data_IF_162662471624
#
_entry.id   IF_162662471624
#
_cell.length_a   1.000
_cell.length_b   1.000
_cell.length_c   1.000
_cell.angle_alpha   90.00
_cell.angle_beta   90.00
_cell.angle_gamma   90.00
#
_symmetry.space_group_name_H-M   'P 1'
#
loop_
_entity.id
_entity.type
_entity.pdbx_description
1 polymer ?
#
# COMPACT_ATOMS: atom_id res chain seq x y z
N UNK A 1 -23.04 -4.06 4.61
CA UNK A 1 -22.13 -3.58 5.83
C UNK A 1 -21.07 -4.50 6.31
N UNK A 2 -20.18 -3.76 6.17
CA UNK A 2 -18.67 -4.89 6.93
C UNK A 2 -18.20 -4.92 8.58
N UNK A 3 -18.36 -5.92 8.75
CA UNK A 3 -18.52 -6.54 10.25
C UNK A 3 -16.94 -7.05 10.69
N UNK A 4 -16.13 -7.26 9.62
CA UNK A 4 -14.55 -7.94 9.62
C UNK A 4 -14.03 -7.04 9.20
N UNK A 5 -12.58 -6.95 10.04
CA UNK A 5 -11.66 -5.82 9.22
C UNK A 5 -10.17 -6.75 9.31
N UNK A 6 -9.87 -7.19 8.41
CA UNK A 6 -8.58 -7.66 8.46
C UNK A 6 -7.18 -6.73 7.83
N UNK A 7 -6.14 -6.47 8.78
CA UNK A 7 -5.02 -5.98 8.54
C UNK A 7 -4.25 -6.82 8.36
N UNK A 8 -3.29 -6.45 6.88
CA UNK A 8 -1.74 -6.79 6.75
C UNK A 8 -0.70 -5.64 6.63
N UNK A 9 -0.09 -6.13 6.79
CA UNK A 9 1.19 -5.05 6.55
C UNK A 9 2.74 -5.30 6.22
N UNK A 10 3.52 -5.00 5.66
CA UNK A 10 5.07 -5.28 5.38
C UNK A 10 5.88 -3.78 4.87
N UNK A 11 6.95 -4.06 5.09
CA UNK A 11 7.60 -3.11 5.00
C UNK A 11 8.85 -3.04 3.71
N UNK A 12 9.75 -1.99 3.28
CA UNK A 12 10.29 -2.09 2.18
C UNK A 12 10.96 -0.93 1.76
N UNK A 13 12.30 -0.89 1.49
CA UNK A 13 13.28 -0.06 1.37
C UNK A 13 12.97 0.29 -0.01
N UNK A 14 12.98 1.87 -0.27
CA UNK A 14 13.42 2.14 -1.23
C UNK A 14 13.52 4.02 -1.11
N UNK A 15 14.03 4.24 -2.21
CA UNK A 15 15.00 5.47 -2.68
C UNK A 15 13.66 6.74 -3.06
N UNK A 16 13.71 7.64 -2.89
CA UNK A 16 12.98 8.66 -4.20
C UNK A 16 13.31 9.90 -3.42
N UNK A 17 12.71 10.76 -4.37
CA UNK A 17 13.10 12.03 -4.35
C UNK A 17 12.12 13.47 -4.30
N UNK A 18 11.62 13.96 -4.11
CA UNK A 18 10.03 14.73 -4.79
C UNK A 18 10.35 15.50 -5.90
N UNK A 19 9.78 15.82 -7.09
CA UNK A 19 10.41 16.43 -7.89
C UNK A 19 10.22 17.83 -7.49
N UNK A 20 9.57 18.18 -6.92
CA UNK A 20 9.55 19.57 -6.37
C UNK A 20 8.82 19.92 -4.79
N UNK A 21 9.65 20.74 -4.31
CA UNK A 21 9.26 20.37 -2.84
C UNK A 21 9.91 22.17 -2.65
N UNK A 22 8.80 22.85 -2.02
CA UNK A 22 9.27 24.49 -1.85
C UNK A 22 10.17 25.10 -3.01
N UNK A 23 9.58 24.48 -4.51
CA UNK A 23 9.92 24.78 -6.00
C UNK A 23 11.22 24.44 -6.12
N UNK A 24 11.55 23.77 -4.99
CA UNK A 24 13.22 23.13 -5.76
C UNK A 24 12.72 21.70 -5.42
N UNK A 25 13.51 21.07 -6.34
CA UNK A 25 13.99 19.68 -6.81
C UNK A 25 14.71 18.99 -5.00
N UNK A 26 13.93 18.05 -4.65
CA UNK A 26 14.78 17.15 -3.55
C UNK A 26 15.77 16.47 -3.66
N UNK A 27 16.39 16.47 -3.05
CA UNK A 27 17.90 15.20 -2.66
C UNK A 27 17.11 13.75 -2.51
N UNK A 28 17.99 13.26 -3.64
CA UNK A 28 17.65 11.02 -3.37
C UNK A 28 17.86 10.50 -1.86
N UNK A 29 16.85 10.41 -1.14
CA UNK A 29 16.73 9.69 0.21
C UNK A 29 16.25 8.04 -0.08
N UNK A 30 16.88 7.26 0.78
CA UNK A 30 16.22 6.41 1.20
C UNK A 30 16.03 5.93 2.59
N UNK A 31 14.98 5.07 2.49
CA UNK A 31 13.49 5.36 3.60
C UNK A 31 13.40 3.91 4.06
N UNK A 32 13.02 3.14 5.03
CA UNK A 32 11.93 2.42 5.69
C UNK A 32 10.54 2.61 5.26
N UNK A 33 9.80 2.00 4.19
CA UNK A 33 8.14 2.36 3.87
C UNK A 33 7.76 1.20 4.29
N UNK A 34 6.40 1.49 5.15
CA UNK A 34 5.64 0.89 5.72
C UNK A 34 3.99 0.77 4.90
N UNK A 35 3.76 -0.50 4.27
CA UNK A 35 2.65 -0.50 4.08
C UNK A 35 1.49 -1.07 4.84
N UNK A 36 0.53 -0.97 5.32
CA UNK A 36 -0.73 -1.19 5.78
C UNK A 36 -2.04 -1.28 5.14
N UNK A 37 -2.60 -2.58 5.32
CA UNK A 37 -4.24 -2.12 4.43
C UNK A 37 -5.35 -2.97 5.48
N UNK A 38 -6.18 -2.12 5.13
CA UNK A 38 -7.68 -2.72 5.84
C UNK A 38 -8.32 -3.18 4.78
N UNK A 39 -9.18 -4.79 5.21
CA UNK A 39 -10.03 -5.31 3.81
C UNK A 39 -11.25 -5.40 4.72
N UNK A 40 -12.10 -4.98 4.33
CA UNK A 40 -13.21 -5.85 4.89
C UNK A 40 -13.98 -6.85 4.09
N UNK A 41 -15.12 -7.81 5.52
CA UNK A 41 -15.71 -8.51 5.13
C UNK A 41 -17.18 -9.07 5.58
N UNK A 42 -18.39 -9.23 5.12
CA UNK A 42 -19.96 -9.00 5.74
C UNK A 42 -19.56 -10.37 6.81
N UNK A 43 -19.50 -11.31 6.15
CA UNK A 43 -19.50 -12.34 6.73
C UNK A 43 -17.91 -13.13 7.03
N UNK A 44 -18.28 -14.94 7.96
CA UNK A 44 -17.37 -15.80 7.89
C UNK A 44 -17.50 -17.01 6.54
N UNK A 45 -16.28 -17.16 6.71
CA UNK A 45 -16.31 -18.25 5.58
C UNK A 45 -16.62 -19.95 6.43
N UNK A 46 -17.13 -21.01 5.60
CA UNK A 46 -17.25 -22.17 6.16
C UNK A 46 -16.11 -22.98 7.54
N UNK A 47 -14.89 -22.44 7.00
CA UNK A 47 -14.21 -22.54 7.93
C UNK A 47 -13.90 -21.63 9.30
N UNK A 48 -14.63 -20.88 9.65
CA UNK A 48 -14.64 -19.78 10.57
C UNK A 48 -14.01 -18.64 9.87
N UNK A 49 -13.23 -18.24 9.68
CA UNK A 49 -12.24 -17.28 9.35
C UNK A 49 -12.82 -15.93 7.88
N UNK A 50 -12.97 -14.96 8.20
CA UNK A 50 -12.78 -13.64 7.07
C UNK A 50 -12.78 -13.85 5.93
N UNK A 51 -11.47 -13.93 5.84
CA UNK A 51 -10.81 -14.24 4.65
C UNK A 51 -8.99 -14.97 5.30
N UNK A 52 -8.50 -15.47 4.34
CA UNK A 52 -7.01 -15.96 4.80
C UNK A 52 -5.94 -15.47 4.64
N UNK A 53 -5.43 -15.15 5.72
CA UNK A 53 -4.46 -14.28 6.66
C UNK A 53 -3.39 -14.30 5.63
N UNK A 54 -2.91 -15.62 4.93
CA UNK A 54 -2.08 -16.01 4.36
C UNK A 54 -1.72 -15.15 3.06
N UNK A 55 -3.17 -15.84 2.42
CA UNK A 55 -3.68 -15.28 0.58
C UNK A 55 -3.31 -13.58 0.65
N UNK A 56 -4.52 -13.27 1.92
CA UNK A 56 -4.21 -11.64 1.99
C UNK A 56 -2.43 -11.03 2.02
N UNK A 57 -1.54 -11.47 2.87
CA UNK A 57 -0.30 -11.21 2.90
C UNK A 57 0.64 -11.48 1.98
N UNK A 58 -0.08 -12.44 1.18
CA UNK A 58 1.07 -12.43 -0.34
C UNK A 58 0.33 -11.56 -0.89
N UNK A 59 -0.49 -11.16 -1.31
CA UNK A 59 -0.81 -10.28 -2.27
C UNK A 59 0.44 -9.02 -1.66
N UNK A 60 -0.14 -8.70 -0.57
CA UNK A 60 0.87 -7.36 0.34
C UNK A 60 2.49 -7.03 -0.83
N UNK A 61 2.42 -8.44 -0.19
CA UNK A 61 4.09 -9.10 -0.53
C UNK A 61 4.38 -8.82 -2.32
N UNK A 62 3.37 -9.61 -2.92
CA UNK A 62 3.63 -9.21 -4.60
C UNK A 62 3.42 -7.82 -4.71
N UNK A 63 2.20 -6.97 -4.40
CA UNK A 63 2.48 -5.56 -4.41
C UNK A 63 3.56 -5.02 -4.41
N UNK A 64 3.83 -5.00 -3.43
CA UNK A 64 5.57 -4.27 -2.74
C UNK A 64 6.83 -4.73 -3.36
N UNK A 65 6.68 -6.20 -3.57
CA UNK A 65 7.91 -6.77 -4.73
C UNK A 65 8.67 -5.99 -4.88
N UNK A 66 8.15 -5.02 -6.71
CA UNK A 66 8.80 -4.66 -7.54
C UNK A 66 9.67 -2.73 -6.78
N UNK A 67 9.26 -2.68 -5.65
CA UNK A 67 9.23 -1.66 -4.98
C UNK A 67 10.20 -1.91 -4.52
N UNK A 68 10.80 -3.13 -3.72
CA UNK A 68 12.07 -3.20 -2.84
C UNK A 68 13.20 -2.79 -3.55
N UNK A 69 14.11 -2.10 -2.87
CA UNK A 69 15.32 -1.65 -2.85
C UNK A 69 15.36 -1.03 -4.33
N UNK A 70 14.18 -0.51 -4.92
CA UNK A 70 13.93 0.44 -5.88
C UNK A 70 14.33 2.17 -5.97
N UNK A 71 14.05 2.68 -7.07
CA UNK A 71 14.24 4.31 -7.26
C UNK A 71 12.60 4.49 -7.71
N UNK A 72 11.83 4.75 -6.67
CA UNK A 72 10.54 5.28 -7.29
C UNK A 72 10.02 6.38 -7.90
N UNK A 73 11.13 6.59 -8.71
CA UNK A 73 11.17 7.76 -9.07
C UNK A 73 10.79 7.40 -10.59
N UNK A 74 11.88 6.24 -10.44
CA UNK A 74 11.87 5.49 -12.10
C UNK A 74 10.78 5.05 -12.18
N UNK A 75 10.09 4.54 -11.50
CA UNK A 75 8.71 3.76 -11.48
C UNK A 75 7.29 4.78 -12.42
N UNK A 76 6.75 4.00 -13.28
CA UNK A 76 6.27 4.99 -14.19
C UNK A 76 5.12 5.43 -13.97
N UNK A 77 4.15 4.63 -12.87
CA UNK A 77 3.17 5.50 -12.45
C UNK A 77 3.50 6.34 -10.74
N UNK A 78 4.28 5.47 -9.75
CA UNK A 78 4.27 6.02 -8.90
C UNK A 78 5.19 7.78 -8.85
N UNK A 79 6.19 7.50 -9.78
CA UNK A 79 6.98 8.69 -10.31
C UNK A 79 6.54 9.93 -10.82
N UNK A 80 5.40 10.04 -10.81
CA UNK A 80 4.34 11.09 -11.87
C UNK A 80 3.17 11.33 -11.07
N UNK A 81 3.11 12.77 -10.47
CA UNK A 81 4.21 13.86 -10.93
C UNK A 81 5.03 13.83 -10.20
N UNK A 82 5.20 13.48 -8.84
CA UNK A 82 5.90 12.94 -7.83
C UNK A 82 5.65 11.72 -7.05
N UNK A 83 7.13 10.99 -6.36
CA UNK A 83 6.71 9.94 -6.00
C UNK A 83 6.54 10.42 -4.41
N UNK A 84 5.21 10.43 -3.81
CA UNK A 84 5.08 10.99 -2.78
C UNK A 84 4.52 9.39 -2.38
N UNK A 85 4.30 9.77 -0.79
CA UNK A 85 3.55 8.45 0.27
C UNK A 85 2.24 8.17 -0.26
N UNK A 86 1.34 9.53 -0.59
CA UNK A 86 0.11 9.51 -1.60
C UNK A 86 -0.14 8.70 -2.75
N UNK A 87 0.79 9.17 -3.53
CA UNK A 87 1.36 7.99 -5.10
C UNK A 87 1.41 6.56 -4.80
N UNK A 88 2.41 6.33 -3.79
CA UNK A 88 2.15 5.23 -3.76
C UNK A 88 1.35 4.05 -2.92
N UNK A 89 0.36 4.82 -1.76
CA UNK A 89 -0.86 4.67 -1.83
C UNK A 89 -1.59 4.44 -2.82
N UNK A 90 -1.82 5.48 -3.29
CA UNK A 90 -2.94 5.15 -4.92
C UNK A 90 -2.82 3.92 -5.85
N UNK A 91 -0.89 3.63 -6.11
CA UNK A 91 -0.87 2.57 -7.04
C UNK A 91 -1.44 1.20 -6.51
N UNK A 92 -0.55 1.71 -5.18
CA UNK A 92 -0.88 -0.29 -4.16
C UNK A 92 -2.15 -0.07 -4.33
N UNK A 93 -2.90 0.62 -3.90
CA UNK A 93 -4.73 0.30 -4.02
C UNK A 93 -4.91 -0.34 -5.41
N UNK A 94 -4.28 0.28 -6.35
CA UNK A 94 -5.29 -0.41 -7.50
C UNK A 94 -4.76 -1.72 -8.03
N UNK A 95 -3.36 -1.69 -7.55
CA UNK A 95 -3.10 -3.20 -7.61
C UNK A 95 -3.67 -4.34 -6.75
N UNK A 96 -3.83 -4.14 -5.79
CA UNK A 96 -4.39 -4.47 -5.02
C UNK A 96 -6.08 -5.14 -4.69
N UNK A 97 -6.67 -3.98 -5.04
CA UNK A 97 -8.00 -4.16 -5.45
C UNK A 97 -8.81 -5.60 -6.17
N UNK A 98 -8.16 -5.56 -7.41
CA UNK A 98 -8.76 -6.60 -7.85
C UNK A 98 -8.79 -8.19 -7.09
N UNK A 99 -7.34 -8.42 -6.51
CA UNK A 99 -7.10 -9.49 -5.92
C UNK A 99 -8.12 -9.78 -4.85
N UNK A 100 -7.95 -8.61 -4.00
CA UNK A 100 -8.83 -8.88 -2.76
C UNK A 100 -10.56 -8.79 -2.93
N UNK A 101 -10.81 -7.89 -3.99
CA UNK A 101 -12.19 -8.34 -4.45
C UNK A 101 -12.27 -9.89 -4.71
N UNK A 102 -11.58 -10.46 -5.65
CA UNK A 102 -11.69 -11.78 -5.65
C UNK A 102 -11.94 -13.24 -4.86
N UNK A 103 -11.23 -12.97 -3.88
CA UNK A 103 -11.29 -13.55 -2.61
C UNK A 103 -12.78 -13.09 -1.65
N UNK A 104 -13.90 -12.02 -1.67
CA UNK A 104 -14.37 -11.52 -1.54
C UNK A 104 -14.39 -10.03 -0.68
N UNK A 105 -13.12 -9.71 -0.53
CA UNK A 105 -12.75 -8.65 0.40
C UNK A 105 -12.93 -7.42 0.15
N UNK A 106 -13.17 -6.37 0.95
CA UNK A 106 -13.13 -5.19 -0.70
C UNK A 106 -12.15 -4.24 0.83
N UNK A 107 -10.95 -3.50 -0.25
CA UNK A 107 -10.05 -2.84 0.05
C UNK A 107 -10.81 -1.04 0.79
N UNK A 108 -10.30 -1.15 2.07
CA UNK A 108 -10.84 -0.05 2.97
C UNK A 108 -9.83 1.26 3.11
N UNK A 109 -8.71 0.60 3.18
CA UNK A 109 -7.57 1.93 3.95
C UNK A 109 -6.62 1.56 3.22
N UNK A 110 -5.57 2.43 2.83
CA UNK A 110 -4.35 1.83 2.36
C UNK A 110 -3.24 3.05 3.28
N UNK A 111 -2.68 2.90 4.16
CA UNK A 111 -1.58 3.42 4.81
C UNK A 111 -0.15 3.03 4.47
N UNK A 112 0.31 4.59 4.22
CA UNK A 112 1.90 4.11 3.75
C UNK A 112 2.57 4.94 5.08
N UNK A 113 3.36 4.50 5.41
CA UNK A 113 4.36 5.13 6.46
C UNK A 113 5.90 5.54 5.43
N UNK A 114 6.27 6.60 5.72
CA UNK A 114 7.72 7.45 4.83
C UNK A 114 8.19 7.63 6.01
N UNK A 115 9.07 6.49 6.61
CA UNK A 115 10.18 6.20 8.11
C UNK A 115 8.88 5.86 8.87
N UNK A 116 9.32 6.26 9.81
CA UNK A 116 8.50 5.63 11.93
C UNK A 116 7.64 6.55 11.79
N UNK A 117 7.55 8.27 11.92
CA UNK A 117 6.92 8.85 12.45
C UNK A 117 5.67 9.44 11.84
N UNK A 118 5.91 9.81 9.73
CA UNK A 118 4.67 9.86 9.07
C UNK A 118 4.13 9.40 8.51
N UNK A 119 2.51 9.04 8.57
CA UNK A 119 1.80 7.92 7.44
C UNK A 119 0.73 9.06 6.83
N UNK A 120 0.29 8.72 5.78
CA UNK A 120 -1.30 8.51 4.94
C UNK A 120 -1.94 8.16 4.87
N UNK A 121 -3.29 7.84 5.01
CA UNK A 121 -4.11 6.86 4.90
C UNK A 121 -4.67 7.17 3.61
N UNK A 122 -5.01 6.52 2.87
CA UNK A 122 -5.97 6.34 1.38
C UNK A 122 -7.11 5.74 2.03
N UNK A 123 -8.52 6.30 2.24
CA UNK A 123 -9.81 5.87 2.27
C UNK A 123 -10.37 5.40 0.50
N UNK A 124 -10.75 4.53 1.16
CA UNK A 124 -11.61 3.88 -0.14
C UNK A 124 -13.24 3.61 0.32
N UNK A 125 -13.19 3.68 1.45
CA UNK A 125 -14.53 3.66 1.69
C UNK A 125 -15.47 4.66 1.18
#
# INVERSE_FOLDING_TARGET
>A
MTRWVIHSRTTFFARHALTSYQGQPEEPHDHLWEIAIRVGTDELGTEGYALDFHAVHTMVEQAVAPLRDSDLNAHPEIGKPSPTAERVAEVLAGKLHPGLAAIGGRLLTVSIWEGPENRVDLRLD
#
